data_IF_084643459279
#
_entry.id   IF_084643459279
#
_cell.length_a   1.000
_cell.length_b   1.000
_cell.length_c   1.000
_cell.angle_alpha   90.00
_cell.angle_beta   90.00
_cell.angle_gamma   90.00
#
_symmetry.space_group_name_H-M   'P 1'
#
loop_
_entity.id
_entity.type
_entity.pdbx_description
1 polymer ?
#
# COMPACT_ATOMS: atom_id res chain seq x y z
N UNK A 1 52.94 11.38 -4.87
CA UNK A 1 52.23 10.44 -4.13
C UNK A 1 50.93 10.38 -4.53
N UNK A 2 49.86 9.64 -5.23
CA UNK A 2 48.77 9.13 -6.05
C UNK A 2 47.75 9.24 -4.57
N UNK A 3 46.71 10.34 -4.16
CA UNK A 3 45.54 10.19 -3.63
C UNK A 3 44.56 9.41 -4.04
N UNK A 4 44.40 8.14 -2.95
CA UNK A 4 43.66 7.00 -3.05
C UNK A 4 42.27 7.54 -3.07
N UNK A 5 41.48 6.62 -3.56
CA UNK A 5 39.62 7.19 -4.04
C UNK A 5 39.22 6.66 -2.72
N UNK A 6 38.66 7.82 -2.15
CA UNK A 6 37.33 7.95 -1.32
C UNK A 6 36.92 6.55 -1.05
N UNK A 7 36.74 5.65 -0.76
CA UNK A 7 35.89 4.60 -0.03
C UNK A 7 34.57 5.17 0.39
N UNK A 8 33.38 4.93 -0.55
CA UNK A 8 32.27 5.20 0.09
C UNK A 8 31.69 4.31 0.77
N UNK A 9 31.54 4.42 2.07
CA UNK A 9 31.47 3.78 3.33
C UNK A 9 29.63 3.79 3.27
N UNK A 10 29.45 2.74 2.64
CA UNK A 10 28.16 2.06 2.96
C UNK A 10 27.63 2.12 3.92
N UNK A 11 26.74 2.85 4.62
CA UNK A 11 26.04 2.41 6.01
C UNK A 11 25.56 1.69 6.18
N UNK A 12 25.38 0.72 7.22
CA UNK A 12 24.38 -0.49 7.70
C UNK A 12 22.78 0.00 7.86
N UNK A 13 22.95 1.19 8.07
CA UNK A 13 21.44 1.83 8.36
C UNK A 13 19.94 1.87 7.80
N UNK A 14 20.26 1.23 6.45
CA UNK A 14 19.08 1.07 5.58
C UNK A 14 18.39 -0.41 6.38
N UNK A 15 19.08 -1.53 6.45
CA UNK A 15 18.39 -2.81 6.73
C UNK A 15 17.56 -1.99 7.96
N UNK A 16 18.02 -1.60 8.56
CA UNK A 16 17.11 -1.27 10.02
C UNK A 16 15.94 0.09 9.31
N UNK A 17 16.14 0.81 8.67
CA UNK A 17 15.26 1.31 8.41
C UNK A 17 13.66 0.97 8.23
N UNK A 18 13.39 -0.01 7.42
CA UNK A 18 12.51 -0.39 6.47
C UNK A 18 11.62 -1.17 7.65
N UNK A 19 12.33 -1.91 8.49
CA UNK A 19 11.73 -3.30 9.33
C UNK A 19 11.00 -1.66 10.76
N UNK A 20 12.07 -0.76 10.99
CA UNK A 20 11.28 0.41 11.83
C UNK A 20 10.39 0.89 11.46
N UNK A 21 10.39 1.02 9.98
CA UNK A 21 9.05 2.02 9.17
C UNK A 21 7.89 1.36 8.95
N UNK A 22 8.11 0.13 8.98
CA UNK A 22 7.16 -0.94 9.49
C UNK A 22 6.70 -1.42 10.80
N UNK A 23 7.22 -1.96 12.01
CA UNK A 23 7.19 -1.58 13.21
C UNK A 23 6.46 -0.56 13.83
N UNK A 24 6.70 0.68 13.22
CA UNK A 24 5.61 2.01 13.59
C UNK A 24 4.56 1.95 12.65
N UNK A 25 4.42 1.66 11.54
CA UNK A 25 3.03 1.30 10.59
C UNK A 25 2.33 0.52 11.18
N UNK A 26 2.32 -0.63 12.09
CA UNK A 26 1.71 -1.56 12.67
C UNK A 26 1.68 -0.80 14.08
N UNK A 27 1.96 0.18 14.78
CA UNK A 27 1.54 0.60 16.07
C UNK A 27 0.64 1.98 15.50
N UNK A 28 -0.52 1.95 16.34
CA UNK A 28 -1.63 2.95 16.07
C UNK A 28 -0.88 4.41 16.60
N UNK A 29 -1.56 5.64 16.30
CA UNK A 29 -1.12 6.62 16.40
C UNK A 29 0.56 7.26 16.53
N UNK A 30 1.16 6.55 15.21
CA UNK A 30 2.55 7.32 15.02
C UNK A 30 2.60 8.65 14.27
N UNK A 31 3.56 9.38 14.86
CA UNK A 31 4.57 10.43 14.25
C UNK A 31 4.66 10.49 12.48
N UNK A 32 3.97 11.14 11.57
CA UNK A 32 4.84 10.18 10.39
C UNK A 32 5.46 11.88 10.14
N UNK A 33 7.04 12.49 10.58
CA UNK A 33 7.36 13.38 10.10
C UNK A 33 8.09 13.55 8.42
N UNK A 34 7.69 12.55 7.97
CA UNK A 34 8.20 12.64 6.46
C UNK A 34 6.53 11.57 5.63
N UNK A 35 6.70 12.92 4.98
CA UNK A 35 4.76 12.24 4.60
C UNK A 35 5.49 11.12 3.58
N UNK A 36 6.37 11.08 2.91
CA UNK A 36 6.62 9.70 1.92
C UNK A 36 7.07 8.98 2.42
N UNK A 37 7.69 8.72 3.65
CA UNK A 37 7.18 7.28 4.23
C UNK A 37 6.23 6.72 4.88
N UNK A 38 5.03 7.46 5.06
CA UNK A 38 3.63 7.24 4.97
C UNK A 38 3.32 6.51 4.09
N UNK A 39 3.18 7.60 2.73
CA UNK A 39 2.60 7.16 1.66
C UNK A 39 3.20 5.70 0.83
N UNK A 40 4.76 5.49 1.33
CA UNK A 40 5.00 4.34 1.08
C UNK A 40 4.18 3.10 1.51
N UNK A 41 4.20 2.92 2.91
CA UNK A 41 3.39 2.16 4.12
C UNK A 41 1.80 1.85 3.54
N UNK A 42 1.19 3.12 2.87
CA UNK A 42 -0.03 3.28 2.25
C UNK A 42 0.03 2.28 0.80
N UNK A 43 0.88 2.58 0.03
CA UNK A 43 1.55 1.78 -1.06
C UNK A 43 1.85 0.53 -1.04
N UNK A 44 2.26 0.41 -0.31
CA UNK A 44 2.40 -1.25 0.20
C UNK A 44 1.15 -1.98 0.69
N UNK A 45 0.83 -1.30 1.80
CA UNK A 45 -0.54 -1.80 2.16
C UNK A 45 -1.39 -2.08 1.19
N UNK A 46 -1.80 -0.97 0.21
CA UNK A 46 -2.83 -1.34 -0.48
C UNK A 46 -2.80 -2.11 -1.40
N UNK A 47 -1.30 -2.63 -1.64
CA UNK A 47 -0.87 -3.91 -2.68
C UNK A 47 -1.06 -5.19 -2.28
N UNK A 48 -0.51 -5.55 -0.88
CA UNK A 48 -0.87 -6.70 -0.18
C UNK A 48 -2.79 -6.65 -0.03
N UNK A 49 -3.33 -5.44 0.26
CA UNK A 49 -4.89 -5.59 0.38
C UNK A 49 -5.61 -5.83 -0.89
N UNK A 50 -4.60 -5.57 -1.97
CA UNK A 50 -5.58 -6.16 -3.49
C UNK A 50 -5.35 -7.43 -3.93
N UNK A 51 -4.04 -7.99 -3.50
CA UNK A 51 -4.03 -9.50 -4.04
C UNK A 51 -4.72 -10.15 -3.17
N UNK A 52 -4.92 -10.13 -1.74
CA UNK A 52 -6.22 -10.40 -0.80
C UNK A 52 -7.30 -10.55 -1.46
N UNK A 53 -7.85 -9.18 -1.31
CA UNK A 53 -9.46 -8.56 -2.53
C UNK A 53 -9.56 -9.89 -3.45
N UNK A 54 -8.57 -9.22 -4.60
CA UNK A 54 -8.15 -10.37 -5.81
C UNK A 54 -8.68 -11.69 -5.41
N UNK A 55 -8.04 -12.42 -4.51
CA UNK A 55 -8.07 -13.83 -4.21
C UNK A 55 -9.81 -14.36 -3.62
N UNK A 56 -10.44 -13.73 -3.02
CA UNK A 56 -11.63 -13.38 -2.19
C UNK A 56 -12.43 -13.35 -3.72
N UNK A 57 -12.34 -12.08 -4.18
CA UNK A 57 -13.53 -12.04 -5.45
C UNK A 57 -13.19 -13.04 -6.40
N UNK A 58 -11.88 -13.70 -6.83
CA UNK A 58 -11.77 -14.66 -7.65
C UNK A 58 -12.72 -16.06 -7.28
N UNK A 59 -12.29 -16.65 -5.97
CA UNK A 59 -13.12 -17.28 -5.27
C UNK A 59 -14.99 -17.40 -5.52
N UNK A 60 -15.06 -16.29 -4.81
CA UNK A 60 -16.64 -15.26 -5.02
C UNK A 60 -16.95 -15.48 -6.53
N UNK A 61 -18.22 -16.10 -7.07
CA UNK A 61 -18.58 -15.31 -8.38
C UNK A 61 -19.40 -14.53 -8.51
N UNK A 62 -18.34 -13.37 -8.02
CA UNK A 62 -18.68 -11.72 -8.42
C UNK A 62 -18.53 -11.32 -10.16
N UNK A 63 -19.50 -10.64 -11.14
CA UNK A 63 -19.53 -10.38 -11.76
C UNK A 63 -18.92 -8.98 -12.29
N UNK A 64 -18.32 -8.68 -13.38
CA UNK A 64 -18.43 -7.28 -14.38
C UNK A 64 -18.24 -6.07 -13.10
N UNK A 65 -18.77 -4.82 -13.42
CA UNK A 65 -18.26 -3.61 -13.11
C UNK A 65 -18.76 -3.74 -11.24
N UNK A 66 -19.41 -4.55 -10.63
CA UNK A 66 -19.50 -4.27 -9.42
C UNK A 66 -18.71 -5.18 -8.54
N UNK A 67 -17.74 -5.66 -9.12
CA UNK A 67 -16.39 -6.67 -8.46
C UNK A 67 -15.30 -4.88 -8.67
N UNK A 68 -15.64 -4.20 -9.24
CA UNK A 68 -14.39 -2.88 -9.74
C UNK A 68 -14.81 -2.14 -8.60
N UNK A 69 -16.36 -1.87 -8.64
CA UNK A 69 -16.99 -0.79 -7.95
C UNK A 69 -17.02 -1.45 -6.55
N UNK A 70 -17.33 -2.51 -6.01
CA UNK A 70 -16.37 -2.89 -4.76
C UNK A 70 -15.32 -2.96 -4.43
N UNK A 71 -13.82 -3.02 -5.04
CA UNK A 71 -12.54 -3.12 -4.92
C UNK A 71 -12.23 -1.67 -4.58
N UNK A 72 -12.89 -0.33 -5.33
CA UNK A 72 -12.44 0.98 -5.42
C UNK A 72 -13.19 1.21 -4.22
N UNK A 73 -14.41 0.92 -4.12
CA UNK A 73 -15.03 0.94 -2.43
C UNK A 73 -14.16 0.98 -1.36
N UNK A 74 -13.52 -0.58 -1.07
CA UNK A 74 -12.99 -1.30 -0.01
C UNK A 74 -11.49 -0.65 0.19
N UNK A 75 -10.84 -0.73 -1.36
CA UNK A 75 -9.07 -0.08 -1.27
C UNK A 75 -9.86 1.36 -0.54
N UNK A 76 -10.38 2.11 -1.09
CA UNK A 76 -10.21 3.76 -0.50
C UNK A 76 -10.45 3.41 1.26
N UNK A 77 -11.59 2.84 1.33
CA UNK A 77 -12.17 2.96 2.85
C UNK A 77 -11.45 2.30 3.44
N UNK A 78 -10.76 1.53 3.14
CA UNK A 78 -9.34 0.89 4.32
C UNK A 78 -8.29 1.84 4.05
N UNK A 79 -7.84 2.59 3.12
CA UNK A 79 -6.42 3.79 3.06
C UNK A 79 -6.74 4.65 3.97
N UNK A 80 -7.95 5.39 3.91
CA UNK A 80 -8.71 6.20 4.34
C UNK A 80 -9.03 6.07 6.11
N UNK A 81 -9.56 4.63 6.31
CA UNK A 81 -9.34 4.34 7.81
C UNK A 81 -8.09 4.04 8.55
N UNK A 82 -6.98 3.82 7.92
CA UNK A 82 -5.44 3.20 8.39
C UNK A 82 -5.40 4.78 8.25
N UNK A 83 -5.11 5.94 7.65
CA UNK A 83 -4.49 7.00 7.68
C UNK A 83 -5.32 8.13 8.89
N UNK A 84 -6.26 7.93 9.05
CA UNK A 84 -7.30 9.01 9.61
C UNK A 84 -7.76 8.20 11.39
N UNK A 85 -7.96 6.69 11.23
CA UNK A 85 -8.14 6.40 12.59
C UNK A 85 -7.40 5.44 12.97
N UNK A 86 -6.55 4.82 12.44
CA UNK A 86 -5.51 3.65 13.09
C UNK A 86 -4.30 4.87 13.20
N UNK A 87 -3.25 5.92 12.29
CA UNK A 87 -2.13 6.15 12.47
C UNK A 87 -2.52 7.76 12.95
N UNK A 88 -4.03 8.10 12.95
CA UNK A 88 -4.35 9.31 13.74
C UNK A 88 -3.97 10.54 13.49
N UNK A 89 -3.79 10.49 12.09
CA UNK A 89 -2.83 10.97 11.27
C UNK A 89 -4.10 12.33 10.50
N UNK A 90 -3.75 13.66 10.49
CA UNK A 90 -4.75 14.54 10.07
C UNK A 90 -4.51 14.37 8.26
N UNK A 91 -5.61 14.44 7.90
CA UNK A 91 -5.81 14.27 6.46
C UNK A 91 -4.91 14.73 5.58
N UNK A 92 -5.40 16.41 5.84
CA UNK A 92 -4.66 17.46 4.88
C UNK A 92 -2.66 17.65 5.39
N UNK A 93 -2.49 16.57 6.36
CA UNK A 93 -1.46 16.72 6.16
C UNK A 93 -0.70 15.67 5.21
N UNK A 94 -1.42 14.41 5.39
CA UNK A 94 -0.61 13.72 4.07
C UNK A 94 -1.33 14.66 2.73
N UNK A 95 -1.26 16.27 2.53
CA UNK A 95 -2.17 16.10 0.95
C UNK A 95 -3.44 16.06 0.80
N UNK A 96 -4.75 15.66 1.46
CA UNK A 96 -6.20 15.47 1.81
C UNK A 96 -6.37 14.03 0.94
N UNK A 97 -7.54 14.37 0.85
CA UNK A 97 -8.30 12.14 0.59
C UNK A 97 -8.01 11.87 -0.31
N UNK A 98 -7.91 12.79 -1.75
CA UNK A 98 -7.43 13.00 -2.95
C UNK A 98 -5.28 12.41 -3.41
N UNK A 99 -5.01 12.62 -2.75
CA UNK A 99 -3.46 12.26 -2.80
C UNK A 99 -3.47 10.92 -2.07
N UNK A 100 -3.74 10.66 -1.18
CA UNK A 100 -4.35 9.36 -0.16
C UNK A 100 -4.95 8.53 -1.14
N UNK A 101 -6.16 8.61 -1.89
CA UNK A 101 -6.53 7.55 -2.45
C UNK A 101 -6.12 7.04 -4.05
N UNK A 102 -5.39 8.51 -4.71
CA UNK A 102 -4.47 7.87 -5.36
C UNK A 102 -3.24 7.37 -5.12
N UNK A 103 -2.14 7.30 -4.56
CA UNK A 103 -1.32 6.88 -3.84
C UNK A 103 -1.34 4.82 -3.82
N UNK A 104 -0.23 4.80 -4.76
CA UNK A 104 -0.63 3.39 -5.20
C UNK A 104 -1.85 2.80 -5.87
N UNK A 105 -2.90 3.69 -6.35
CA UNK A 105 -4.25 2.99 -6.65
C UNK A 105 -4.06 2.47 -7.81
N UNK A 106 -3.07 2.73 -9.08
CA UNK A 106 -3.10 1.97 -10.62
C UNK A 106 -2.42 0.61 -10.38
N UNK A 107 -1.05 0.90 -9.35
CA UNK A 107 -0.80 -1.03 -9.44
C UNK A 107 -1.52 -1.13 -8.35
N UNK A 108 -1.89 -1.31 -7.34
CA UNK A 108 -2.78 -1.99 -6.55
C UNK A 108 -4.14 -2.53 -7.40
N UNK A 109 -4.78 -1.86 -8.31
CA UNK A 109 -5.43 -1.88 -8.85
C UNK A 109 -5.54 -3.17 -10.14
N UNK A 110 -4.39 -2.64 -10.98
CA UNK A 110 -3.56 -3.66 -11.59
C UNK A 110 -3.96 -5.04 -10.88
N UNK A 111 -2.91 -5.81 -9.74
CA UNK A 111 -2.77 -6.41 -8.84
C UNK A 111 -4.28 -7.35 -8.82
N UNK A 112 -5.25 -6.33 -8.40
CA UNK A 112 -6.16 -6.91 -8.31
C UNK A 112 -7.06 -7.44 -9.24
N UNK A 113 -6.77 -6.84 -10.41
CA UNK A 113 -7.73 -7.21 -11.75
C UNK A 113 -6.59 -8.72 -12.15
N UNK A 114 -5.42 -8.91 -11.87
CA UNK A 114 -4.55 -10.18 -12.37
C UNK A 114 -4.79 -11.23 -11.56
N UNK A 115 -5.21 -10.81 -10.28
CA UNK A 115 -5.13 -11.74 -9.49
C UNK A 115 -6.72 -12.85 -9.16
N UNK A 116 -7.84 -11.76 -8.97
CA UNK A 116 -9.42 -11.52 -9.82
C UNK A 116 -9.48 -12.58 -10.70
N UNK A 117 -8.37 -12.06 -12.26
CA UNK A 117 -9.44 -13.13 -13.67
C UNK A 117 -8.56 -14.01 -13.53
N UNK A 118 -7.32 -14.45 -12.64
CA UNK A 118 -6.63 -15.50 -12.89
C UNK A 118 -7.04 -16.99 -11.92
N UNK A 119 -7.32 -16.48 -10.57
CA UNK A 119 -8.25 -17.02 -9.79
C UNK A 119 -9.65 -17.55 -10.10
N UNK A 120 -10.55 -16.74 -10.74
CA UNK A 120 -11.67 -16.78 -11.50
C UNK A 120 -11.81 -17.80 -12.57
N UNK A 121 -10.83 -17.58 -13.40
CA UNK A 121 -10.72 -18.63 -14.28
C UNK A 121 -10.54 -20.02 -14.20
N UNK A 122 -9.48 -19.72 -13.13
CA UNK A 122 -8.75 -21.32 -12.48
C UNK A 122 -10.36 -22.35 -11.83
N UNK A 123 -11.08 -21.55 -11.50
CA UNK A 123 -12.06 -22.60 -10.06
C UNK A 123 -13.62 -22.62 -11.31
N UNK A 124 -13.85 -21.77 -12.12
CA UNK A 124 -15.16 -21.25 -12.72
C UNK A 124 -15.31 -21.82 -13.89
N UNK A 125 -14.14 -21.94 -14.34
CA UNK A 125 -13.75 -22.85 -15.80
C UNK A 125 -12.70 -24.06 -16.30
#
# INVERSE_FOLDING_TARGET
MSSAPGKKVVSPDAENSWTATLGKALRPGQDWPDKDELLDVVYWGKQVLSLFVGIVFGVTPLYGILALIGYVAISSVIAQHYVVKFQKVDEEEVGGFWELAKEGFGAAFATFMVTWITIYTTLHH
#
